data_IF_583271037299
#
_entry.id   IF_583271037299
#
_cell.length_a   1.000
_cell.length_b   1.000
_cell.length_c   1.000
_cell.angle_alpha   90.00
_cell.angle_beta   90.00
_cell.angle_gamma   90.00
#
_symmetry.space_group_name_H-M   'P 1'
#
loop_
_entity.id
_entity.type
_entity.pdbx_description
1 polymer ?
#
# COMPACT_ATOMS: atom_id res chain seq x y z
N UNK A 1 -15.89 -72.44 -2.38
CA UNK A 1 -15.51 -71.28 -2.93
C UNK A 1 -14.09 -71.15 -2.15
N UNK A 2 -13.70 -71.65 -3.44
CA UNK A 2 -11.41 -71.11 -2.97
C UNK A 2 -10.86 -69.54 -3.56
N UNK A 3 -11.89 -69.10 -2.83
CA UNK A 3 -10.49 -67.49 -3.43
C UNK A 3 -8.97 -68.06 -3.08
N UNK A 4 -8.46 -67.94 -4.35
CA UNK A 4 -6.89 -68.38 -4.03
C UNK A 4 -6.33 -67.12 -3.63
N UNK A 5 -6.14 -66.42 -2.76
CA UNK A 5 -5.49 -65.28 -2.32
C UNK A 5 -4.23 -65.08 -3.35
N UNK A 6 -4.07 -64.37 -4.13
CA UNK A 6 -2.66 -64.03 -4.55
C UNK A 6 -2.32 -63.08 -3.82
N UNK A 7 -0.63 -63.26 -3.44
CA UNK A 7 -0.17 -63.06 -2.36
C UNK A 7 0.70 -61.62 -3.67
N UNK A 8 1.00 -60.34 -3.21
CA UNK A 8 1.87 -59.47 -3.85
C UNK A 8 3.18 -59.94 -3.41
N UNK A 9 4.25 -59.71 -4.95
CA UNK A 9 5.90 -59.66 -4.85
C UNK A 9 6.07 -58.59 -4.59
N UNK A 10 6.95 -58.59 -3.81
CA UNK A 10 7.93 -57.58 -2.86
C UNK A 10 8.36 -56.66 -3.89
N UNK A 11 8.88 -57.14 -5.04
CA UNK A 11 9.07 -55.79 -6.16
C UNK A 11 7.95 -55.13 -6.50
N UNK A 12 6.71 -55.59 -6.40
CA UNK A 12 5.40 -54.74 -6.84
C UNK A 12 5.41 -53.79 -5.93
N UNK A 13 4.73 -54.16 -4.77
CA UNK A 13 5.18 -52.68 -3.66
C UNK A 13 6.57 -51.71 -3.99
N UNK A 14 7.63 -52.31 -4.00
CA UNK A 14 8.66 -51.46 -4.06
C UNK A 14 8.43 -50.51 -5.45
N UNK A 15 7.63 -51.23 -6.56
CA UNK A 15 6.92 -50.04 -7.35
C UNK A 15 6.67 -49.18 -7.12
N UNK A 16 5.06 -50.01 -6.30
CA UNK A 16 4.34 -48.56 -5.67
C UNK A 16 4.60 -47.45 -4.51
N UNK A 17 5.83 -47.88 -3.99
CA UNK A 17 6.38 -47.12 -2.96
C UNK A 17 7.03 -45.72 -3.79
N UNK A 18 7.81 -46.47 -4.84
CA UNK A 18 8.91 -45.52 -5.78
C UNK A 18 7.66 -44.48 -6.55
N UNK A 19 6.81 -44.78 -7.11
CA UNK A 19 5.68 -44.06 -7.89
C UNK A 19 5.02 -43.04 -6.84
N UNK A 20 4.62 -43.27 -5.80
CA UNK A 20 4.11 -42.86 -4.81
C UNK A 20 4.97 -41.77 -4.03
N UNK A 21 6.08 -41.88 -3.78
CA UNK A 21 7.20 -40.90 -3.35
C UNK A 21 7.10 -40.18 -4.21
N UNK A 22 7.18 -40.50 -5.66
CA UNK A 22 7.53 -39.51 -6.78
C UNK A 22 6.39 -38.51 -6.98
N UNK A 23 5.16 -39.17 -6.91
CA UNK A 23 3.97 -38.35 -7.05
C UNK A 23 3.74 -37.32 -6.00
N UNK A 24 4.42 -37.36 -4.77
CA UNK A 24 3.83 -36.87 -3.44
C UNK A 24 4.81 -35.51 -3.84
N UNK A 25 6.79 -35.75 -3.85
CA UNK A 25 7.32 -35.06 -4.43
C UNK A 25 6.59 -33.90 -5.46
N UNK A 26 6.51 -34.35 -6.62
CA UNK A 26 5.40 -33.56 -7.49
C UNK A 26 4.49 -32.43 -6.39
N UNK A 27 3.35 -33.28 -5.91
CA UNK A 27 2.56 -32.47 -5.05
C UNK A 27 2.87 -31.22 -4.53
N UNK A 28 4.28 -31.52 -4.10
CA UNK A 28 4.34 -30.73 -2.65
C UNK A 28 5.00 -29.32 -3.65
N UNK A 29 5.52 -29.66 -4.65
CA UNK A 29 6.68 -28.44 -5.05
C UNK A 29 5.34 -27.48 -6.24
N UNK A 30 4.10 -28.28 -6.66
CA UNK A 30 3.28 -27.51 -6.83
C UNK A 30 2.51 -26.46 -6.20
N UNK A 31 2.27 -27.05 -4.89
CA UNK A 31 1.55 -26.50 -3.63
C UNK A 31 2.86 -25.21 -3.02
N UNK A 32 3.86 -25.38 -3.12
CA UNK A 32 4.78 -24.14 -2.57
C UNK A 32 4.68 -23.04 -3.59
N UNK A 33 4.85 -23.11 -4.75
CA UNK A 33 4.57 -22.64 -5.72
C UNK A 33 2.79 -21.94 -5.63
N UNK A 34 2.15 -22.76 -5.37
CA UNK A 34 0.49 -21.72 -4.80
C UNK A 34 0.46 -20.92 -3.88
N UNK A 35 1.16 -21.28 -3.13
CA UNK A 35 1.12 -20.65 -1.80
C UNK A 35 2.26 -19.49 -2.07
N UNK A 36 3.17 -19.48 -2.42
CA UNK A 36 3.96 -17.69 -3.49
C UNK A 36 2.82 -17.09 -3.98
N UNK A 37 2.78 -17.74 -4.65
CA UNK A 37 1.48 -16.89 -5.48
C UNK A 37 0.33 -15.91 -4.73
N UNK A 38 -0.30 -16.86 -4.11
CA UNK A 38 -1.80 -16.46 -2.81
C UNK A 38 -0.58 -15.36 -1.82
N UNK A 39 0.57 -15.93 -1.33
CA UNK A 39 0.84 -14.76 -0.57
C UNK A 39 0.99 -13.37 -1.03
N UNK A 40 1.55 -13.36 -2.61
CA UNK A 40 1.91 -12.19 -3.53
C UNK A 40 0.40 -11.67 -3.79
N UNK A 41 -0.66 -12.09 -3.97
CA UNK A 41 -2.12 -11.57 -4.42
C UNK A 41 -2.46 -11.17 -3.16
N UNK A 42 -1.87 -11.16 -1.79
CA UNK A 42 -2.64 -11.14 -1.08
C UNK A 42 -2.29 -9.68 -0.41
N UNK A 43 -0.73 -9.34 -1.00
CA UNK A 43 0.00 -8.39 -0.84
C UNK A 43 -0.39 -6.97 -1.85
N UNK A 44 -0.63 -7.70 -2.94
CA UNK A 44 -1.29 -6.70 -3.62
C UNK A 44 -2.50 -6.42 -3.68
N UNK A 45 -3.40 -6.51 -2.86
CA UNK A 45 -4.55 -6.35 -2.09
C UNK A 45 -4.65 -5.38 -1.75
N UNK A 46 -3.82 -5.50 -0.24
CA UNK A 46 -3.24 -5.10 0.54
C UNK A 46 -2.77 -3.33 0.50
N UNK A 47 -1.74 -3.53 -0.40
CA UNK A 47 -1.37 -2.12 -1.50
C UNK A 47 -2.72 -1.17 -1.93
N UNK A 48 -3.35 -2.14 -2.62
CA UNK A 48 -4.77 -1.56 -3.31
C UNK A 48 -5.63 -0.98 -2.80
N UNK A 49 -6.15 -1.81 -1.29
CA UNK A 49 -6.49 -1.01 -0.16
C UNK A 49 -5.62 0.08 0.51
N UNK A 50 -5.03 -0.11 1.02
CA UNK A 50 -3.88 0.95 0.77
C UNK A 50 -4.04 2.63 0.26
N UNK A 51 -3.78 2.46 -0.61
CA UNK A 51 -3.41 2.99 -1.59
C UNK A 51 -4.80 3.87 -1.96
N UNK A 52 -6.19 3.40 -1.92
CA UNK A 52 -7.77 3.51 -2.10
C UNK A 52 -7.56 4.38 -0.56
N UNK A 53 -7.20 3.77 0.47
CA UNK A 53 -7.62 4.68 1.83
C UNK A 53 -7.00 6.11 1.74
N UNK A 54 -5.71 6.35 1.36
CA UNK A 54 -4.92 7.20 1.21
C UNK A 54 -5.56 8.24 0.48
N UNK A 55 -6.31 7.50 -0.96
CA UNK A 55 -7.08 8.40 -1.76
C UNK A 55 -7.92 8.71 -0.82
N UNK A 56 -8.84 7.91 -0.37
CA UNK A 56 -10.18 8.52 0.48
C UNK A 56 -9.81 9.43 1.20
N UNK A 57 -8.80 9.79 2.34
CA UNK A 57 -8.60 10.64 3.41
C UNK A 57 -7.78 12.06 2.34
N UNK A 58 -6.95 11.88 0.94
CA UNK A 58 -6.84 12.51 0.49
C UNK A 58 -8.41 13.82 -0.41
N UNK A 59 -9.28 12.74 -0.25
CA UNK A 59 -10.51 13.69 -0.83
C UNK A 59 -11.25 13.71 0.64
N UNK A 60 -11.31 13.59 1.22
CA UNK A 60 -11.92 13.70 2.63
C UNK A 60 -11.73 15.46 3.04
N UNK A 61 -9.92 15.60 2.87
CA UNK A 61 -9.46 16.87 3.24
C UNK A 61 -9.62 17.71 1.98
N UNK A 62 -10.38 17.12 0.86
CA UNK A 62 -10.36 18.29 -0.30
C UNK A 62 -12.16 18.48 -0.04
N UNK A 63 -12.63 18.06 0.65
CA UNK A 63 -14.10 18.93 1.38
C UNK A 63 -14.02 20.02 2.33
N UNK A 64 -13.02 19.65 2.76
CA UNK A 64 -12.58 20.85 3.44
C UNK A 64 -11.71 22.21 2.91
N UNK A 65 -10.99 22.12 2.07
CA UNK A 65 -10.51 22.69 1.08
C UNK A 65 -11.55 23.91 0.12
N UNK A 66 -11.63 25.05 1.01
CA UNK A 66 -12.34 25.93 0.08
C UNK A 66 -11.67 27.08 0.11
N UNK A 67 -12.58 28.17 -0.71
CA UNK A 67 -11.58 29.45 -1.72
C UNK A 67 -11.10 30.61 -0.73
N UNK A 68 -11.50 30.48 0.82
CA UNK A 68 -11.52 31.03 1.86
C UNK A 68 -10.26 30.43 2.41
N UNK A 69 -9.70 29.03 2.71
CA UNK A 69 -8.93 28.62 3.21
C UNK A 69 -7.68 29.50 2.53
N UNK A 70 -6.65 30.33 3.40
CA UNK A 70 -5.32 30.89 2.86
C UNK A 70 -4.69 29.25 2.55
N UNK A 71 -3.36 29.68 1.24
CA UNK A 71 -3.09 29.22 0.43
C UNK A 71 -2.72 27.22 1.50
N UNK A 72 -3.24 26.08 0.61
CA UNK A 72 -2.90 24.96 1.32
C UNK A 72 -1.60 24.38 1.53
N UNK A 73 -0.81 25.19 0.92
CA UNK A 73 0.90 24.89 1.76
C UNK A 73 1.07 25.16 2.99
N UNK A 74 0.67 25.78 3.98
CA UNK A 74 0.78 26.55 5.27
C UNK A 74 0.00 25.73 6.36
N UNK A 75 -1.33 24.98 5.51
CA UNK A 75 -2.47 24.19 7.04
C UNK A 75 -1.80 23.67 7.69
N UNK A 76 -1.95 23.21 8.85
CA UNK A 76 -1.02 21.90 9.83
C UNK A 76 -3.48 20.99 9.91
N UNK A 77 -4.13 21.87 9.24
CA UNK A 77 -5.46 21.42 9.16
C UNK A 77 -5.37 19.94 7.70
N UNK A 78 -3.96 20.15 6.61
CA UNK A 78 -4.36 18.99 5.64
C UNK A 78 -3.12 18.35 6.21
N UNK A 79 -3.23 16.56 6.24
CA UNK A 79 -2.01 16.00 6.23
C UNK A 79 -1.83 16.00 5.18
N UNK A 80 -1.99 15.85 3.54
CA UNK A 80 -1.65 15.41 2.11
C UNK A 80 -1.30 16.57 1.44
N UNK A 81 -2.68 17.56 1.35
CA UNK A 81 -2.80 18.47 0.63
C UNK A 81 -2.09 19.57 1.02
N UNK A 82 -1.30 20.22 2.40
CA UNK A 82 -0.37 20.73 2.62
C UNK A 82 1.22 20.66 1.90
N UNK A 83 1.23 19.61 1.21
CA UNK A 83 2.54 19.68 0.17
C UNK A 83 2.15 20.28 -0.96
N UNK A 84 1.07 20.07 -1.38
CA UNK A 84 0.72 20.92 -2.62
C UNK A 84 1.70 22.35 -3.07
N UNK A 85 2.33 22.05 -4.44
CA UNK A 85 3.12 23.07 -4.94
C UNK A 85 2.70 24.30 -4.73
N UNK A 86 3.74 25.45 -3.99
CA UNK A 86 3.35 26.83 -3.56
C UNK A 86 3.26 27.55 -5.22
N UNK A 87 3.61 27.46 -6.44
CA UNK A 87 3.66 27.75 -7.39
C UNK A 87 2.13 27.49 -7.90
N UNK A 88 0.95 28.17 -8.00
CA UNK A 88 0.10 27.77 -8.76
C UNK A 88 0.14 27.96 -10.34
N UNK A 89 1.11 27.14 -10.98
CA UNK A 89 1.38 27.11 -12.17
C UNK A 89 0.72 25.06 -12.84
N UNK A 90 -0.15 25.59 -13.88
CA UNK A 90 -0.74 24.59 -14.49
C UNK A 90 0.73 23.43 -14.99
N UNK A 91 0.33 21.82 -14.19
CA UNK A 91 1.53 21.12 -14.39
C UNK A 91 3.25 21.16 -13.14
N UNK A 92 2.95 22.08 -12.50
CA UNK A 92 3.50 22.02 -11.30
C UNK A 92 3.06 21.44 -10.73
N UNK A 93 4.36 20.41 -10.18
CA UNK A 93 4.02 19.25 -9.10
C UNK A 93 4.96 19.02 -7.85
N UNK A 94 4.62 18.49 -6.71
CA UNK A 94 5.36 18.21 -5.57
C UNK A 94 6.56 17.82 -5.59
N UNK A 95 7.06 16.78 -6.24
CA UNK A 95 8.10 15.82 -6.38
C UNK A 95 7.00 14.71 -5.95
N UNK A 96 7.93 13.44 -5.63
CA UNK A 96 7.19 12.35 -5.00
C UNK A 96 7.84 12.51 -3.54
N UNK A 97 6.54 12.24 -2.49
CA UNK A 97 6.98 12.23 -0.81
C UNK A 97 6.49 11.09 -0.17
N UNK A 98 6.77 10.97 0.69
CA UNK A 98 6.61 9.84 1.64
C UNK A 98 4.83 10.77 2.75
N UNK A 99 4.35 9.94 2.10
CA UNK A 99 2.84 9.99 3.17
C UNK A 99 3.25 9.91 4.74
N UNK A 100 3.52 8.92 5.24
CA UNK A 100 3.69 8.61 7.03
C UNK A 100 4.68 9.29 7.15
N UNK A 101 4.80 10.02 8.65
CA UNK A 101 6.17 9.85 8.98
C UNK A 101 6.65 8.64 9.82
N UNK A 102 7.43 8.85 10.40
CA UNK A 102 8.54 7.72 10.97
C UNK A 102 7.32 7.32 12.18
N UNK A 103 7.62 5.89 12.56
CA UNK A 103 6.94 5.97 14.25
C UNK A 103 7.84 6.45 15.44
N UNK A 104 6.76 6.44 16.49
CA UNK A 104 7.47 7.83 17.03
C UNK A 104 8.65 6.98 18.44
N UNK A 105 9.86 7.39 18.11
CA UNK A 105 10.81 6.75 18.18
C UNK A 105 11.73 6.23 17.47
N UNK A 106 11.15 6.13 16.27
CA UNK A 106 11.79 4.70 15.58
C UNK A 106 12.18 5.73 13.61
N UNK A 107 13.11 5.43 13.21
CA UNK A 107 13.70 6.04 11.92
C UNK A 107 12.78 5.09 10.52
N UNK A 108 11.72 4.19 11.27
CA UNK A 108 11.20 2.83 10.04
C UNK A 108 9.47 3.83 9.75
N UNK A 109 9.66 3.87 8.71
CA UNK A 109 8.31 4.61 7.86
C UNK A 109 7.43 4.12 7.22
N UNK A 110 7.65 2.45 6.98
CA UNK A 110 6.91 1.42 6.61
C UNK A 110 5.95 1.49 7.15
N UNK A 111 4.34 1.06 6.72
CA UNK A 111 3.03 1.27 7.63
C UNK A 111 2.67 -0.30 7.02
N UNK A 112 1.40 -0.65 8.06
CA UNK A 112 0.90 -1.62 7.58
C UNK A 112 -0.23 -2.04 6.40
N UNK A 113 -1.29 -2.93 5.93
CA UNK A 113 -2.28 -2.79 5.01
C UNK A 113 -2.96 -1.33 5.49
N UNK A 114 -3.28 -1.03 6.39
CA UNK A 114 -4.40 0.29 6.75
C UNK A 114 -3.54 1.42 6.88
N UNK A 115 -2.40 1.31 7.09
CA UNK A 115 -1.70 2.59 7.50
C UNK A 115 -0.68 2.81 8.70
N UNK A 116 -0.12 4.02 9.31
CA UNK A 116 0.23 4.06 10.25
C UNK A 116 -0.24 3.82 11.17
N UNK A 117 -0.05 3.14 12.17
CA UNK A 117 -0.43 2.74 13.85
C UNK A 117 -0.74 3.83 14.80
N UNK A 118 0.53 4.95 14.30
CA UNK A 118 0.61 6.06 15.23
C UNK A 118 -0.94 6.74 16.07
N UNK A 119 -1.09 6.56 16.91
CA UNK A 119 -2.57 6.96 17.36
C UNK A 119 -2.23 8.57 17.74
N UNK A 120 -1.25 8.67 17.89
CA UNK A 120 -1.06 10.25 18.44
C UNK A 120 -0.92 11.36 17.37
N UNK A 121 -1.48 10.73 15.83
CA UNK A 121 -1.11 11.70 14.63
C UNK A 121 -2.71 11.14 13.83
N UNK A 122 -3.58 10.71 14.68
CA UNK A 122 -5.27 10.43 13.74
C UNK A 122 -5.93 11.32 13.93
N UNK A 123 -5.73 11.84 12.61
CA UNK A 123 -6.97 12.96 12.34
C UNK A 123 -8.36 12.19 11.58
N UNK A 124 -8.43 12.23 10.45
CA UNK A 124 -9.87 11.18 9.78
C UNK A 124 -9.88 9.65 10.03
N UNK A 125 -8.47 9.28 9.84
CA UNK A 125 -9.01 7.77 10.46
C UNK A 125 -8.61 7.04 11.38
N UNK A 126 -9.24 8.05 13.22
CA UNK A 126 -8.80 7.40 14.36
C UNK A 126 -10.00 6.33 14.49
N UNK A 127 -10.98 6.23 13.86
CA UNK A 127 -12.04 4.92 14.37
C UNK A 127 -11.57 3.79 13.93
N UNK A 128 -10.64 3.30 12.41
CA UNK A 128 -10.18 2.60 11.85
C UNK A 128 -9.30 1.79 12.77
N UNK A 129 -8.12 3.16 13.10
CA UNK A 129 -6.98 2.71 14.04
C UNK A 129 -7.51 2.04 15.22
N UNK A 130 -8.33 2.26 15.89
CA UNK A 130 -9.00 1.41 17.25
C UNK A 130 -9.27 -0.08 16.98
N UNK A 131 -9.70 -0.26 16.18
CA UNK A 131 -10.36 -1.63 16.21
C UNK A 131 -9.41 -2.64 15.18
N UNK A 132 -8.20 -1.90 14.40
CA UNK A 132 -7.64 -3.27 13.84
C UNK A 132 -6.68 -2.99 15.15
N UNK A 133 -6.06 -3.97 14.79
CA UNK A 133 -4.88 -4.05 16.19
C UNK A 133 -3.44 -3.80 15.45
N UNK A 134 -3.00 -3.27 15.91
CA UNK A 134 -1.36 -2.62 15.19
C UNK A 134 -0.83 -3.76 15.06
N UNK A 135 -0.38 -3.56 13.38
CA UNK A 135 0.47 -5.06 12.26
C UNK A 135 1.72 -4.55 12.37
N UNK A 136 2.39 -5.63 13.37
CA UNK A 136 3.81 -5.66 13.57
C UNK A 136 5.14 -5.85 12.13
N UNK A 137 3.71 -6.36 10.96
CA UNK A 137 4.56 -6.42 9.76
C UNK A 137 4.06 -5.28 8.91
N UNK A 138 5.05 -3.69 9.33
CA UNK A 138 4.85 -2.74 8.33
C UNK A 138 5.96 -2.88 7.09
N UNK A 139 5.26 -3.41 6.10
CA UNK A 139 5.82 -4.10 4.80
C UNK A 139 5.88 -3.00 3.74
N UNK A 140 4.62 -2.15 4.05
CA UNK A 140 4.39 -1.08 2.18
C UNK A 140 5.23 0.21 2.85
N UNK A 141 5.66 1.07 1.89
CA UNK A 141 6.18 2.37 1.45
C UNK A 141 4.90 2.95 0.78
N UNK A 142 4.41 4.60 1.22
CA UNK A 142 3.49 4.72 0.45
C UNK A 142 3.78 6.43 -0.01
N UNK A 143 4.10 6.47 -1.26
CA UNK A 143 4.75 7.89 -1.73
C UNK A 143 3.21 8.62 -2.47
N UNK A 144 3.36 9.94 -2.28
CA UNK A 144 2.08 10.37 -3.15
C UNK A 144 3.02 11.37 -3.71
N UNK A 145 2.36 12.01 -5.10
CA UNK A 145 2.95 13.15 -5.87
C UNK A 145 1.65 14.05 -5.76
N UNK A 146 1.66 15.31 -5.86
CA UNK A 146 0.05 16.38 -6.37
C UNK A 146 1.01 16.95 -7.74
N UNK A 147 0.03 17.24 -8.44
CA UNK A 147 0.28 18.44 -9.42
C UNK A 147 -1.10 19.23 -9.68
N UNK A 148 -0.90 20.18 -10.35
CA UNK A 148 -1.82 21.00 -10.89
C UNK A 148 -2.46 20.85 -12.43
N UNK A 149 -3.28 20.33 -11.92
CA UNK A 149 -4.12 20.34 -13.43
C UNK A 149 -5.24 21.55 -13.68
N UNK A 150 -5.27 22.40 -12.69
CA UNK A 150 -6.38 23.43 -12.86
C UNK A 150 -5.71 24.36 -11.65
N UNK A 151 -5.13 24.95 -11.74
CA UNK A 151 -4.40 26.11 -10.33
C UNK A 151 -5.48 26.71 -10.03
N UNK A 152 -5.00 26.45 -8.26
CA UNK A 152 -5.96 26.97 -7.28
C UNK A 152 -7.83 26.02 -7.25
N UNK A 153 -7.62 24.69 -8.51
CA UNK A 153 -9.06 24.32 -8.54
C UNK A 153 -8.93 23.30 -8.46
N UNK A 154 -8.17 22.19 -8.90
CA UNK A 154 -8.29 21.09 -9.32
C UNK A 154 -6.20 20.58 -9.38
N UNK A 155 -6.61 19.47 -8.19
CA UNK A 155 -5.13 18.91 -8.79
C UNK A 155 -5.02 17.28 -8.96
N UNK A 156 -4.33 16.76 -9.46
CA UNK A 156 -3.94 15.34 -9.85
C UNK A 156 -3.49 14.92 -8.40
N UNK A 157 -3.33 13.54 -7.59
CA UNK A 157 -2.57 13.55 -7.20
C UNK A 157 -2.24 11.77 -7.62
N UNK A 158 -0.95 10.85 -7.97
CA UNK A 158 -0.54 9.96 -8.12
C UNK A 158 0.29 9.49 -6.48
N UNK A 159 -0.32 8.58 -6.34
CA UNK A 159 -0.04 7.44 -5.13
C UNK A 159 0.40 6.24 -5.52
N UNK A 160 1.63 6.19 -4.87
CA UNK A 160 2.41 4.65 -5.12
C UNK A 160 2.63 3.85 -3.75
N UNK A 161 2.25 2.66 -3.77
CA UNK A 161 2.50 1.67 -3.03
C UNK A 161 3.82 1.02 -3.25
N UNK A 162 4.63 0.83 -2.42
CA UNK A 162 5.75 -0.34 -2.96
C UNK A 162 5.64 -1.24 -1.75
N UNK A 163 6.24 -2.33 -1.63
CA UNK A 163 6.76 -3.25 -1.17
C UNK A 163 7.69 -4.26 -1.38
N UNK A 164 8.87 -4.61 -0.52
CA UNK A 164 10.49 -5.41 -0.93
C UNK A 164 9.22 -7.17 -1.29
N UNK A 165 9.68 -7.47 -2.38
CA UNK A 165 9.79 -9.10 -2.48
C UNK A 165 10.51 -9.82 -1.09
N UNK A 166 9.69 -11.03 -1.10
CA UNK A 166 10.51 -12.19 0.22
C UNK A 166 12.12 -12.16 0.24
N UNK A 167 13.03 -11.79 -0.82
CA UNK A 167 14.04 -11.75 -1.14
C UNK A 167 15.25 -10.88 -0.70
N UNK A 168 14.03 -9.73 -0.67
CA UNK A 168 14.94 -8.45 -0.93
C UNK A 168 15.49 -7.60 1.03
N UNK A 169 16.30 -7.01 0.87
CA UNK A 169 17.00 -6.70 2.15
C UNK A 169 16.01 -5.83 3.06
N UNK A 170 14.95 -5.94 3.62
CA UNK A 170 14.22 -5.00 4.09
C UNK A 170 14.58 -3.82 4.96
N UNK A 171 15.85 -3.81 5.82
CA UNK A 171 17.07 -3.29 6.33
C UNK A 171 16.65 -1.81 5.17
N UNK A 172 16.77 -1.86 3.83
CA UNK A 172 17.08 -0.86 3.13
C UNK A 172 16.12 -0.11 2.83
N UNK A 173 15.02 -0.22 3.04
CA UNK A 173 13.64 0.06 2.73
C UNK A 173 12.64 0.74 3.68
N UNK A 174 13.65 0.84 4.90
CA UNK A 174 12.78 0.76 6.56
C UNK A 174 12.91 2.67 6.43
N UNK A 175 13.19 3.36 5.74
CA UNK A 175 13.09 4.87 5.32
C UNK A 175 12.15 5.39 4.53
N UNK A 176 11.75 4.06 3.38
CA UNK A 176 10.80 4.61 2.43
C UNK A 176 11.64 5.16 1.11
N UNK A 177 12.69 5.41 0.57
CA UNK A 177 13.65 6.10 -0.16
C UNK A 177 13.06 6.41 -1.43
N UNK A 178 13.02 7.38 -1.90
CA UNK A 178 11.96 7.81 -3.25
C UNK A 178 12.22 7.36 -4.24
N UNK A 179 13.86 6.64 -4.28
CA UNK A 179 14.22 5.56 -5.48
C UNK A 179 14.13 4.23 -5.13
N UNK A 180 13.46 4.09 -4.41
CA UNK A 180 13.07 2.12 -4.75
C UNK A 180 12.55 2.05 -5.88
N UNK A 181 11.58 3.09 -6.72
CA UNK A 181 11.21 2.69 -8.29
C UNK A 181 12.65 2.72 -9.24
N UNK A 182 13.82 2.64 -8.56
CA UNK A 182 14.95 2.34 -9.68
C UNK A 182 14.74 0.75 -9.23
N UNK A 183 14.82 0.33 -8.30
CA UNK A 183 15.08 -0.99 -7.72
C UNK A 183 14.28 -2.39 -8.03
N UNK A 184 13.73 -2.25 -8.74
CA UNK A 184 12.37 -3.47 -9.57
C UNK A 184 12.66 -4.28 -9.41
N UNK A 185 14.13 -5.00 -9.49
CA UNK A 185 14.01 -6.57 -9.24
C UNK A 185 13.97 -6.74 -7.84
N UNK A 186 13.66 -6.02 -6.80
CA UNK A 186 13.73 -6.49 -5.53
C UNK A 186 12.03 -6.04 -4.53
N UNK A 187 11.79 -4.77 -5.53
CA UNK A 187 10.25 -4.42 -5.21
C UNK A 187 9.32 -4.54 -6.07
N UNK A 188 8.27 -4.97 -5.06
CA UNK A 188 6.83 -4.57 -6.02
C UNK A 188 6.43 -3.09 -5.88
N UNK A 189 5.71 -2.50 -7.09
CA UNK A 189 5.04 -1.15 -6.44
C UNK A 189 3.27 -1.36 -7.65
N UNK A 190 2.71 -0.78 -7.07
CA UNK A 190 1.42 -0.10 -7.61
C UNK A 190 1.54 1.49 -7.87
N UNK A 191 0.78 2.05 -8.66
CA UNK A 191 0.22 3.51 -8.76
C UNK A 191 -1.26 3.33 -9.25
N UNK A 192 -1.86 4.50 -8.35
CA UNK A 192 -2.91 4.58 -8.11
C UNK A 192 -3.45 6.24 -8.69
N UNK A 193 -3.60 6.69 -9.96
CA UNK A 193 -3.88 8.34 -9.57
C UNK A 193 -5.07 8.79 -9.55
N UNK A 194 -5.98 9.44 -8.49
CA UNK A 194 -6.74 10.41 -7.95
C UNK A 194 -6.79 11.83 -8.31
N UNK A 195 -7.84 12.33 -8.85
CA UNK A 195 -8.78 13.45 -9.05
C UNK A 195 -9.37 14.15 -7.63
N UNK A 196 -8.71 15.71 -7.63
CA UNK A 196 -8.91 16.04 -6.21
C UNK A 196 -9.56 17.38 -6.89
N UNK A 197 -10.78 17.88 -6.40
CA UNK A 197 -11.27 19.01 -6.93
C UNK A 197 -11.48 19.68 -5.42
N UNK A 198 -11.14 21.30 -5.39
CA UNK A 198 -12.12 22.30 -4.65
C UNK A 198 -13.08 22.15 -4.32
N UNK A 199 -13.60 22.58 -2.93
CA UNK A 199 -14.98 22.27 -2.61
C UNK A 199 -15.33 23.79 -3.06
N UNK A 200 -16.26 23.86 -3.81
CA UNK A 200 -16.94 25.05 -4.38
C UNK A 200 -18.45 25.57 -3.65
N UNK A 201 -18.98 24.40 -2.98
CA UNK A 201 -20.38 24.59 -2.48
C UNK A 201 -20.27 25.35 -1.43
N UNK A 202 -19.18 25.71 -0.23
CA UNK A 202 -19.32 26.63 0.25
C UNK A 202 -19.96 28.15 -0.12
N UNK A 203 -20.84 28.28 0.53
CA UNK A 203 -21.48 30.07 0.46
C UNK A 203 -20.69 30.70 0.88
N UNK A 204 -20.40 32.08 0.09
CA UNK A 204 -19.21 32.88 0.78
C UNK A 204 -20.39 33.41 1.81
N UNK A 205 -19.93 33.37 3.56
CA UNK A 205 -20.62 33.83 4.19
C UNK A 205 -19.64 35.65 3.71
N UNK A 206 -19.47 36.47 2.85
CA UNK A 206 -18.85 38.21 2.84
C UNK A 206 -19.33 38.62 4.48
N UNK A 207 -18.70 38.38 5.13
CA UNK A 207 -18.73 39.52 6.05
C UNK A 207 -18.62 40.95 5.81
N UNK A 208 -19.23 41.95 5.52
CA UNK A 208 -19.32 42.47 5.36
C UNK A 208 -19.21 44.16 6.63
#
# INVERSE_FOLDING_TARGET
MNSTARGYTLIEVLIVIAITTMGFVALMNLQIGAMHTASGSRDMQDAINLAEHVAQTMRMEAMEWTPSSSALSSTAKFKYLNKSPITLTKGTNSGWLVAFPPLAGQADRRVGPVGNDNVATVGYDRGILQEILPDINANYCVHYKLTWLIPDLLLRADIRVSWPRNQANFTSYQNCPVEMVDQLHDIQMITTPVTILRNVFVKQVSAS
#
